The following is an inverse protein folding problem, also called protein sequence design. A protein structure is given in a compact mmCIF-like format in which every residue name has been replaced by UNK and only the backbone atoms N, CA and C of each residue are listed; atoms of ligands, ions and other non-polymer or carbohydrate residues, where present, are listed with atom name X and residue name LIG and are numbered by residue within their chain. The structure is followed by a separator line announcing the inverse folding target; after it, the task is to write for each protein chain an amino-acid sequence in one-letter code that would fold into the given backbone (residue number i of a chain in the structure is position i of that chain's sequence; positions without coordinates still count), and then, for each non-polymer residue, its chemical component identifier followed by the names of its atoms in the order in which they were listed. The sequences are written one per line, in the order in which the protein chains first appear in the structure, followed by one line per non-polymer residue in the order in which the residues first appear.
data_IF_444884629990
#
_entry.id   IF_444884629990
#
_cell.length_a   1.000
_cell.length_b   1.000
_cell.length_c   1.000
_cell.angle_alpha   90.00
_cell.angle_beta   90.00
_cell.angle_gamma   90.00
#
_symmetry.space_group_name_H-M   'P 1'
#
loop_
_entity.id
_entity.type
_entity.pdbx_description
1 polymer ?
#
# COMPACT_ATOMS: atom_id res chain seq x y z
N UNK A 1 24.97 -18.04 -4.63
CA UNK A 1 23.75 -17.16 -4.68
C UNK A 1 23.14 -16.49 -4.07
N UNK A 2 23.24 -15.23 -4.34
CA UNK A 2 23.11 -13.98 -2.93
C UNK A 2 22.08 -14.79 -2.57
N UNK A 3 21.90 -14.52 -1.24
CA UNK A 3 21.00 -15.12 -0.06
C UNK A 3 19.90 -13.69 -0.38
N UNK A 4 18.87 -13.59 -0.90
CA UNK A 4 18.39 -12.59 -1.13
C UNK A 4 17.17 -12.52 0.12
N UNK A 5 18.02 -11.05 1.11
CA UNK A 5 17.15 -10.86 2.60
C UNK A 5 15.61 -10.99 2.23
N UNK A 6 15.20 -10.45 1.01
CA UNK A 6 13.50 -10.86 0.54
C UNK A 6 12.86 -11.99 0.97
N UNK A 7 13.83 -13.02 1.13
CA UNK A 7 13.12 -14.58 0.71
C UNK A 7 13.08 -14.72 2.30
N UNK A 8 14.02 -13.82 3.20
CA UNK A 8 14.07 -14.43 4.59
C UNK A 8 13.27 -13.62 5.62
N UNK A 9 12.90 -12.25 5.11
CA UNK A 9 12.35 -11.45 5.57
C UNK A 9 11.32 -10.46 4.80
N UNK A 10 10.42 -11.06 4.50
CA UNK A 10 9.59 -10.59 3.32
C UNK A 10 8.99 -9.25 3.87
N UNK A 11 8.58 -8.41 2.77
CA UNK A 11 7.84 -7.56 3.30
C UNK A 11 6.17 -7.71 3.14
N UNK A 12 5.57 -7.32 4.19
CA UNK A 12 4.53 -7.21 4.35
C UNK A 12 3.25 -6.11 4.37
N UNK A 13 2.52 -6.29 3.55
CA UNK A 13 1.38 -5.53 3.41
C UNK A 13 -0.01 -6.65 4.09
N UNK A 14 -0.74 -5.12 4.74
CA UNK A 14 -2.31 -5.25 5.30
C UNK A 14 -3.00 -4.06 5.00
N UNK A 15 -3.91 -4.51 4.29
CA UNK A 15 -5.35 -3.91 3.86
C UNK A 15 -6.36 -3.85 4.49
N UNK A 16 -7.08 -2.56 5.10
CA UNK A 16 -7.89 -2.48 6.20
C UNK A 16 -8.91 -1.71 5.83
N UNK A 17 -10.39 -2.33 5.36
CA UNK A 17 -11.01 -1.57 4.62
C UNK A 17 -12.62 -1.54 5.80
N UNK A 18 -12.74 0.22 5.67
CA UNK A 18 -13.71 0.54 6.72
C UNK A 18 -15.30 1.07 5.85
N UNK A 19 -16.39 1.10 6.07
CA UNK A 19 -17.19 2.11 5.96
C UNK A 19 -16.95 2.95 6.39
N UNK A 20 -17.32 4.45 5.52
CA UNK A 20 -17.33 5.82 6.05
C UNK A 20 -18.60 6.10 6.75
N UNK A 21 -19.18 7.44 7.77
CA UNK A 21 -20.42 7.55 7.72
C UNK A 21 -20.68 8.45 7.18
N UNK A 22 -20.06 9.27 6.12
CA UNK A 22 -20.49 9.95 4.97
C UNK A 22 -20.92 8.87 3.70
N UNK A 23 -20.45 8.12 3.88
CA UNK A 23 -20.66 7.19 2.58
C UNK A 23 -19.25 7.22 1.67
N UNK A 24 -18.80 5.33 1.09
CA UNK A 24 -17.86 5.36 0.37
C UNK A 24 -17.08 4.02 1.50
N UNK A 25 -15.71 3.68 1.21
CA UNK A 25 -15.08 3.15 1.83
C UNK A 25 -13.83 3.70 2.27
N UNK A 26 -13.30 3.80 2.98
CA UNK A 26 -11.75 3.94 4.02
C UNK A 26 -11.05 2.85 3.69
N UNK A 27 -9.48 2.91 3.03
CA UNK A 27 -8.75 2.26 2.92
C UNK A 27 -7.36 2.62 3.72
N UNK A 28 -7.19 1.90 4.79
CA UNK A 28 -6.12 1.83 5.32
C UNK A 28 -5.04 0.80 5.16
N UNK A 29 -3.96 1.44 4.41
CA UNK A 29 -2.90 0.30 4.46
C UNK A 29 -1.57 0.50 5.22
N UNK A 30 -1.41 -0.70 5.74
CA UNK A 30 -0.27 -1.05 6.87
C UNK A 30 1.35 -1.76 6.23
N UNK A 31 2.19 -0.90 6.01
CA UNK A 31 3.67 -1.81 5.54
C UNK A 31 4.30 -1.95 6.63
N UNK A 32 5.09 -2.41 5.92
CA UNK A 32 6.10 -3.22 7.28
C UNK A 32 6.98 -3.79 6.59
N UNK A 33 8.28 -3.60 6.37
CA UNK A 33 9.52 -4.39 5.56
C UNK A 33 10.74 -4.25 6.78
N UNK A 34 11.77 -5.18 6.65
CA UNK A 34 13.12 -5.35 6.93
C UNK A 34 13.84 -3.97 6.70
N UNK A 35 13.54 -3.23 5.36
CA UNK A 35 14.69 -2.19 4.68
C UNK A 35 13.65 -1.09 5.27
N UNK A 36 14.14 0.02 5.92
CA UNK A 36 13.38 1.55 6.29
C UNK A 36 13.55 2.20 5.20
N UNK A 37 14.17 2.26 3.85
CA UNK A 37 14.56 3.01 2.99
C UNK A 37 13.54 2.38 2.20
N UNK A 38 13.43 0.78 1.77
CA UNK A 38 12.24 0.64 0.92
C UNK A 38 10.75 0.81 1.67
N UNK A 39 10.66 0.83 3.12
CA UNK A 39 9.21 1.18 3.92
C UNK A 39 8.66 2.69 3.60
N UNK A 40 10.49 3.60 3.50
CA UNK A 40 10.10 5.23 3.49
C UNK A 40 9.43 5.45 2.00
N UNK A 41 10.58 4.43 0.55
CA UNK A 41 9.73 4.59 -0.82
C UNK A 41 8.28 4.63 -1.05
N UNK A 42 7.60 3.37 -0.25
CA UNK A 42 6.92 2.43 -0.04
C UNK A 42 5.72 3.50 0.86
N UNK A 43 6.26 4.40 1.26
CA UNK A 43 5.30 5.39 2.36
C UNK A 43 4.46 6.47 1.62
N UNK A 44 6.00 7.52 0.58
CA UNK A 44 5.98 7.99 -0.55
C UNK A 44 4.85 7.57 -1.60
N UNK A 45 5.42 6.23 -2.14
CA UNK A 45 4.44 6.30 -3.02
C UNK A 45 3.52 5.36 -3.56
N UNK A 46 3.28 5.21 -2.56
CA UNK A 46 2.04 3.78 -2.26
C UNK A 46 0.81 5.34 -2.40
N UNK A 47 0.59 6.17 -1.74
CA UNK A 47 -0.59 7.22 -1.45
C UNK A 47 -0.94 7.63 -2.34
N UNK A 48 0.09 7.75 -3.68
CA UNK A 48 -0.15 8.44 -5.05
C UNK A 48 -0.51 7.09 -5.86
N UNK A 49 -0.06 6.01 -6.22
CA UNK A 49 -0.31 5.04 -6.86
C UNK A 49 -1.93 4.55 -6.43
N UNK A 50 -2.29 4.78 -5.06
CA UNK A 50 -3.97 4.43 -4.81
C UNK A 50 -5.02 5.88 -5.38
N UNK A 51 -4.44 7.00 -4.71
CA UNK A 51 -4.82 8.28 -5.36
C UNK A 51 -5.12 7.84 -6.74
N UNK A 52 -4.41 7.88 -7.94
CA UNK A 52 -4.58 7.33 -9.08
C UNK A 52 -5.10 6.17 -9.67
N UNK A 53 -5.25 5.10 -9.27
CA UNK A 53 -6.49 3.95 -9.08
C UNK A 53 -7.87 4.27 -9.06
N UNK A 54 -7.76 5.47 -7.81
CA UNK A 54 -9.45 5.50 -7.44
C UNK A 54 -9.63 6.64 -8.31
N UNK A 55 -8.94 7.19 -9.13
CA UNK A 55 -9.44 8.00 -10.72
C UNK A 55 -10.00 7.21 -11.58
N UNK A 56 -9.00 6.28 -12.00
CA UNK A 56 -9.44 5.60 -13.01
C UNK A 56 -10.37 4.60 -12.63
N UNK A 57 -11.01 4.53 -10.90
CA UNK A 57 -12.21 3.19 -10.89
C UNK A 57 -13.17 4.08 -11.39
N UNK A 58 -13.46 5.52 -10.58
CA UNK A 58 -14.16 6.39 -10.92
C UNK A 58 -14.89 6.88 -12.17
N UNK A 59 -13.35 7.01 -13.45
CA UNK A 59 -13.78 7.41 -14.71
C UNK A 59 -13.97 6.76 -15.40
N UNK A 60 -14.30 5.08 -15.07
CA UNK A 60 -14.71 4.08 -15.65
C UNK A 60 -16.22 4.58 -15.72
N UNK A 61 -16.82 5.46 -16.54
CA UNK A 61 -18.02 5.61 -16.53
C UNK A 61 -18.26 6.20 -18.01
#
# INVERSE_FOLDING_TARGET
MADSHLHAEPAHERYVFSATPEGGTQLVVHLQSWDDGFTDFLNDTWPKALQRLKTLSESTH
#
